data_IF_033288313433
#
_entry.id   IF_033288313433
#
_cell.length_a   1.000
_cell.length_b   1.000
_cell.length_c   1.000
_cell.angle_alpha   90.00
_cell.angle_beta   90.00
_cell.angle_gamma   90.00
#
_symmetry.space_group_name_H-M   'P 1'
#
loop_
_entity.id
_entity.type
_entity.pdbx_description
1 polymer ?
#
# COMPACT_ATOMS: atom_id res chain seq x y z
N UNK A 1 -26.98 3.25 -4.51
CA UNK A 1 -26.98 2.30 -3.68
C UNK A 1 -25.81 2.30 -2.81
N UNK A 2 -26.33 1.78 -1.41
CA UNK A 2 -25.19 1.73 -0.56
C UNK A 2 -24.07 0.60 -1.15
N UNK A 3 -23.32 0.66 -0.87
CA UNK A 3 -21.92 -0.57 -1.16
C UNK A 3 -21.27 -1.13 0.01
N UNK A 4 -21.00 -2.05 -0.23
CA UNK A 4 -20.54 -3.09 0.90
C UNK A 4 -18.76 -3.00 0.08
N UNK A 5 -17.76 -2.04 1.00
CA UNK A 5 -16.37 -1.98 1.24
C UNK A 5 -15.77 -3.34 1.47
N UNK A 6 -14.64 -3.80 1.19
CA UNK A 6 -13.58 -4.65 2.14
C UNK A 6 -12.01 -3.75 2.29
N UNK A 7 -11.75 -4.10 3.28
CA UNK A 7 -10.62 -3.71 3.08
C UNK A 7 -9.59 -4.41 3.91
N UNK A 8 -8.74 -5.31 3.07
CA UNK A 8 -7.48 -6.38 3.56
C UNK A 8 -6.50 -5.79 4.01
N UNK A 9 -6.59 -5.27 5.72
CA UNK A 9 -4.96 -5.30 6.21
C UNK A 9 -6.00 -3.76 7.04
N UNK A 10 -5.73 -3.37 8.31
CA UNK A 10 -6.58 -2.61 9.03
C UNK A 10 -4.70 -1.98 9.73
N UNK A 11 -3.59 -1.61 8.80
CA UNK A 11 -2.82 -0.87 9.32
C UNK A 11 -2.95 0.47 9.08
N UNK A 12 -1.80 1.24 9.39
CA UNK A 12 -2.29 2.90 9.09
C UNK A 12 -3.07 2.98 7.83
N UNK A 13 -2.80 2.43 6.58
CA UNK A 13 -3.30 2.92 5.15
C UNK A 13 -4.60 2.50 5.28
N UNK A 14 -4.76 1.09 5.54
CA UNK A 14 -6.09 0.79 5.37
C UNK A 14 -7.78 1.41 6.72
N UNK A 15 -6.69 1.51 7.72
CA UNK A 15 -7.62 2.22 8.33
C UNK A 15 -7.86 3.65 8.77
N UNK A 16 -6.78 4.06 7.73
CA UNK A 16 -7.17 5.63 7.25
C UNK A 16 -8.10 5.61 5.93
N UNK A 17 -7.92 4.75 5.38
CA UNK A 17 -8.99 4.81 4.17
C UNK A 17 -10.32 4.68 4.29
N UNK A 18 -10.26 3.42 5.23
CA UNK A 18 -11.64 3.14 5.58
C UNK A 18 -12.78 4.76 6.57
N UNK A 19 -11.71 5.46 7.43
CA UNK A 19 -12.36 6.62 8.06
C UNK A 19 -12.51 7.82 6.54
N UNK A 20 -11.39 7.75 5.68
CA UNK A 20 -11.88 8.61 4.34
C UNK A 20 -12.97 8.52 3.64
N UNK A 21 -13.36 7.01 3.37
CA UNK A 21 -14.55 6.33 2.72
C UNK A 21 -15.53 7.26 3.58
N UNK A 22 -15.89 6.58 4.86
CA UNK A 22 -16.91 7.22 5.81
C UNK A 22 -17.47 8.05 5.61
N UNK A 23 -16.14 9.00 5.54
CA UNK A 23 -16.33 10.35 5.63
C UNK A 23 -17.09 10.98 4.73
N UNK A 24 -17.12 10.62 3.02
CA UNK A 24 -17.73 11.16 2.32
C UNK A 24 -19.33 9.92 2.06
N UNK A 25 -18.86 9.03 2.59
CA UNK A 25 -20.04 7.94 2.14
C UNK A 25 -20.46 6.97 3.69
N UNK A 26 -21.00 7.52 4.08
CA UNK A 26 -21.33 6.80 5.93
C UNK A 26 -22.61 6.21 5.80
N UNK A 27 -22.93 6.10 4.76
CA UNK A 27 -24.08 4.81 4.34
C UNK A 27 -23.25 3.89 3.64
N UNK A 28 -22.26 3.48 3.29
CA UNK A 28 -20.94 2.02 3.20
C UNK A 28 -20.96 1.56 4.41
N UNK A 29 -21.21 0.09 4.33
CA UNK A 29 -20.91 -0.76 4.89
C UNK A 29 -19.26 -1.62 5.05
N UNK A 30 -18.58 -1.18 6.09
CA UNK A 30 -16.84 -1.74 5.53
C UNK A 30 -16.57 -2.52 6.43
N UNK A 31 -16.47 -3.48 6.05
CA UNK A 31 -15.49 -4.96 6.36
C UNK A 31 -14.58 -4.82 6.04
N UNK A 32 -13.32 -5.41 7.47
CA UNK A 32 -12.36 -5.34 7.46
C UNK A 32 -11.73 -7.06 8.32
N UNK A 33 -10.27 -6.70 7.22
CA UNK A 33 -9.49 -8.01 7.91
C UNK A 33 -8.09 -7.70 8.68
N UNK A 34 -7.97 -7.90 9.52
CA UNK A 34 -6.47 -7.93 9.74
C UNK A 34 -6.17 -9.27 10.79
N UNK A 35 -5.11 -10.16 10.73
CA UNK A 35 -4.90 -10.94 11.83
C UNK A 35 -4.55 -10.35 13.22
N UNK A 36 -4.43 -9.47 13.45
CA UNK A 36 -4.15 -9.00 14.57
C UNK A 36 -5.67 -8.67 15.37
N UNK A 37 -6.28 -9.50 16.63
CA UNK A 37 -7.32 -8.99 17.41
C UNK A 37 -7.04 -7.33 17.94
N UNK A 38 -6.18 -6.72 18.09
CA UNK A 38 -6.22 -5.85 18.82
C UNK A 38 -6.37 -4.49 17.89
N UNK A 39 -5.58 -4.39 16.02
CA UNK A 39 -6.03 -3.80 15.11
C UNK A 39 -7.38 -3.84 15.03
N UNK A 40 -8.53 -5.03 15.25
CA UNK A 40 -9.54 -5.14 14.42
C UNK A 40 -10.46 -4.52 15.52
N UNK A 41 -10.49 -4.91 16.95
CA UNK A 41 -10.86 -3.90 17.89
C UNK A 41 -10.95 -2.41 18.06
N UNK A 42 -9.87 -1.92 17.42
CA UNK A 42 -9.39 -0.43 17.31
C UNK A 42 -10.36 0.01 16.73
N UNK A 43 -10.22 -0.69 15.84
CA UNK A 43 -10.79 -0.43 14.00
C UNK A 43 -12.96 -0.22 14.37
N UNK A 44 -13.13 -1.22 15.16
CA UNK A 44 -14.50 -1.06 15.44
C UNK A 44 -14.95 0.02 16.21
N UNK A 45 -14.19 -0.18 17.89
CA UNK A 45 -14.31 0.84 18.68
C UNK A 45 -14.01 2.35 17.96
N UNK A 46 -13.16 2.67 17.59
CA UNK A 46 -13.47 3.60 16.75
C UNK A 46 -14.38 4.34 15.95
N UNK A 47 -14.96 3.06 14.93
CA UNK A 47 -16.49 3.05 14.17
C UNK A 47 -15.35 3.41 12.35
N UNK A 48 -14.48 3.03 12.53
CA UNK A 48 -13.78 2.94 11.15
C UNK A 48 -14.07 1.81 10.26
N UNK A 49 -14.62 1.07 10.52
CA UNK A 49 -15.35 -0.61 9.96
C UNK A 49 -16.13 -0.59 10.97
N UNK A 50 -17.11 -1.35 10.24
CA UNK A 50 -18.51 -2.50 10.94
C UNK A 50 -18.17 -3.49 11.06
N UNK A 51 -17.73 -4.35 10.68
CA UNK A 51 -17.71 -5.50 11.36
C UNK A 51 -16.00 -5.97 10.54
N UNK A 52 -15.65 -7.02 11.26
CA UNK A 52 -14.23 -7.23 11.16
C UNK A 52 -14.07 -8.96 11.20
N UNK A 53 -12.59 -9.50 10.60
CA UNK A 53 -12.67 -10.72 10.44
C UNK A 53 -10.72 -11.04 10.53
N UNK A 54 -10.43 -12.34 11.07
CA UNK A 54 -9.40 -13.00 10.86
C UNK A 54 -9.41 -13.70 9.65
N UNK A 55 -9.92 -14.58 9.47
CA UNK A 55 -10.57 -15.40 8.10
C UNK A 55 -10.74 -13.88 6.41
N UNK A 56 -9.60 -14.20 5.89
CA UNK A 56 -9.54 -13.52 4.31
C UNK A 56 -10.70 -13.62 3.78
N UNK A 57 -10.90 -14.93 3.28
CA UNK A 57 -12.30 -15.76 2.39
C UNK A 57 -13.54 -15.56 2.87
N UNK A 58 -13.55 -15.03 4.38
CA UNK A 58 -15.11 -14.81 5.11
C UNK A 58 -15.96 -13.42 4.04
N UNK A 59 -15.45 -12.86 4.28
CA UNK A 59 -16.25 -11.31 3.45
C UNK A 59 -16.03 -10.88 2.09
N UNK A 60 -15.26 -11.84 1.47
CA UNK A 60 -14.85 -11.45 0.02
C UNK A 60 -15.82 -11.55 -0.73
N UNK A 61 -17.26 -12.42 -0.63
CA UNK A 61 -17.92 -12.58 -1.35
C UNK A 61 -19.46 -11.62 -1.11
N UNK A 62 -18.70 -11.09 0.02
CA UNK A 62 -19.95 -9.78 0.08
C UNK A 62 -19.55 -8.42 -0.36
N UNK A 63 -18.31 -8.29 -0.47
CA UNK A 63 -17.88 -6.97 -1.36
C UNK A 63 -18.13 -6.76 -2.82
N UNK A 64 -18.73 -5.35 -2.52
CA UNK A 64 -18.62 -4.60 -4.21
C UNK A 64 -16.93 -3.85 -4.29
N UNK A 65 -16.99 -3.75 -3.36
CA UNK A 65 -15.02 -3.15 -3.79
C UNK A 65 -13.99 -4.01 -2.82
N UNK A 66 -13.03 -4.89 -3.61
CA UNK A 66 -11.88 -5.04 -2.22
C UNK A 66 -10.76 -4.26 -2.59
N UNK A 67 -10.23 -3.68 -1.02
CA UNK A 67 -8.65 -3.08 -1.35
C UNK A 67 -8.26 -3.85 -0.24
N UNK A 68 -6.77 -3.64 -1.02
CA UNK A 68 -5.23 -4.87 -0.27
C UNK A 68 -4.64 -4.12 0.05
N UNK A 69 -4.39 -3.59 1.02
CA UNK A 69 -3.72 -2.50 2.50
C UNK A 69 -2.48 -3.66 3.28
N UNK A 70 -1.75 -4.51 2.80
CA UNK A 70 -1.20 -5.96 3.10
C UNK A 70 0.28 -5.26 2.22
N UNK A 71 1.34 -6.27 2.75
CA UNK A 71 2.57 -6.24 2.64
C UNK A 71 2.58 -6.97 0.76
N UNK A 72 3.36 -6.34 -0.13
CA UNK A 72 3.36 -6.65 -1.52
C UNK A 72 2.86 -8.63 -1.77
N UNK A 73 3.74 -9.29 -1.01
CA UNK A 73 3.84 -10.23 -1.18
C UNK A 73 2.42 -11.35 -0.74
N UNK A 74 1.60 -10.53 0.61
CA UNK A 74 0.47 -11.07 0.66
C UNK A 74 -0.23 -10.43 -0.36
N UNK A 75 -0.31 -9.13 -0.60
CA UNK A 75 -1.30 -8.76 -1.73
C UNK A 75 -1.48 -9.78 -3.14
N UNK A 76 -0.19 -10.15 -3.46
CA UNK A 76 0.13 -11.05 -4.62
C UNK A 76 -0.38 -12.46 -4.08
N UNK A 77 -0.47 -12.79 -2.60
CA UNK A 77 -1.23 -14.40 -2.73
C UNK A 77 -2.87 -14.08 -2.56
N UNK A 78 -3.11 -12.88 -2.30
CA UNK A 78 -4.40 -12.80 -1.67
C UNK A 78 -5.41 -12.46 -3.14
N UNK A 79 -4.33 -11.99 -4.19
CA UNK A 79 -5.07 -11.67 -5.29
C UNK A 79 -5.23 -12.89 -6.05
N UNK A 80 -4.51 -13.71 -5.87
CA UNK A 80 -4.30 -15.50 -6.18
C UNK A 80 -5.50 -16.59 -5.53
N UNK A 81 -5.64 -16.48 -4.12
CA UNK A 81 -6.79 -16.33 -3.20
C UNK A 81 -8.29 -16.24 -4.06
N UNK A 82 -8.50 -15.05 -3.87
CA UNK A 82 -9.45 -14.00 -4.71
C UNK A 82 -9.73 -14.80 -6.19
N UNK A 83 -9.02 -14.97 -6.78
CA UNK A 83 -9.51 -15.44 -8.47
C UNK A 83 -9.99 -17.03 -7.97
N UNK A 84 -9.86 -17.96 -6.83
CA UNK A 84 -10.47 -19.07 -6.96
C UNK A 84 -12.22 -19.18 -5.88
N UNK A 85 -12.41 -17.85 -5.03
CA UNK A 85 -13.41 -17.59 -4.28
C UNK A 85 -14.86 -17.19 -5.54
N UNK A 86 -16.27 -17.65 -4.92
CA UNK A 86 -17.26 -17.09 -5.48
C UNK A 86 -17.12 -15.53 -5.10
N UNK A 87 -16.97 -14.37 -6.07
CA UNK A 87 -17.30 -13.12 -5.93
C UNK A 87 -18.39 -12.37 -6.43
N UNK A 88 -18.93 -11.71 -5.88
CA UNK A 88 -20.25 -10.81 -6.90
C UNK A 88 -19.80 -10.83 -8.14
N UNK A 89 -20.46 -10.51 -9.35
CA UNK A 89 -20.23 -10.46 -10.32
C UNK A 89 -20.00 -8.21 -10.54
N UNK A 90 -18.62 -8.17 -11.37
CA UNK A 90 -18.47 -7.03 -11.62
C UNK A 90 -17.47 -6.41 -9.82
N UNK A 91 -17.23 -7.27 -9.41
CA UNK A 91 -16.40 -6.58 -7.80
C UNK A 91 -15.39 -5.80 -8.29
N UNK A 92 -14.74 -4.88 -7.86
CA UNK A 92 -13.48 -4.68 -7.90
C UNK A 92 -12.50 -4.04 -7.13
N UNK A 93 -11.43 -5.35 -7.64
CA UNK A 93 -10.18 -5.30 -6.90
C UNK A 93 -9.44 -4.43 -6.85
N UNK A 94 -8.65 -3.64 -5.84
CA UNK A 94 -7.78 -2.94 -5.86
C UNK A 94 -6.65 -3.18 -4.42
N UNK A 95 -5.74 -2.37 -4.73
CA UNK A 95 -4.57 -2.47 -3.90
C UNK A 95 -3.95 -1.12 -3.77
N UNK A 96 -2.91 -1.42 -2.52
CA UNK A 96 -2.20 -0.07 -1.94
C UNK A 96 -0.66 -0.38 -2.50
N UNK A 97 0.23 -1.54 -2.54
CA UNK A 97 0.85 -1.59 -2.54
C UNK A 97 2.42 -0.42 -2.97
N UNK A 98 3.36 -0.41 -2.63
CA UNK A 98 4.32 0.18 -3.06
C UNK A 98 4.91 0.49 -3.97
N UNK A 99 4.93 -1.05 -5.12
CA UNK A 99 5.01 -1.11 -6.27
C UNK A 99 3.95 -1.99 -6.99
N UNK A 100 4.21 -1.49 -8.14
CA UNK A 100 2.69 -1.57 -9.24
C UNK A 100 3.19 -2.91 -10.32
N UNK A 101 3.95 -3.27 -11.11
CA UNK A 101 4.41 -4.06 -12.05
C UNK A 101 4.42 -5.46 -11.88
N UNK A 102 4.56 -6.09 -10.67
CA UNK A 102 4.48 -7.00 -10.26
C UNK A 102 2.90 -7.52 -10.09
N UNK A 103 2.73 -6.80 -8.94
CA UNK A 103 0.81 -6.76 -8.75
C UNK A 103 0.26 -7.02 -9.80
N UNK A 104 -0.37 -5.74 -10.79
CA UNK A 104 -0.68 -5.79 -11.92
C UNK A 104 -0.46 -6.90 -12.92
N UNK A 105 0.82 -7.83 -13.02
CA UNK A 105 0.95 -9.01 -13.94
C UNK A 105 0.22 -10.09 -13.32
N UNK A 106 0.28 -10.16 -12.04
CA UNK A 106 -0.26 -10.94 -10.93
C UNK A 106 -2.04 -11.12 -11.02
N UNK A 107 -2.59 -9.60 -10.68
CA UNK A 107 -3.81 -9.41 -11.51
C UNK A 107 -4.07 -9.78 -12.38
N UNK A 108 -3.39 -9.38 -13.69
CA UNK A 108 -3.79 -9.90 -15.41
C UNK A 108 -4.03 -11.47 -15.66
N UNK A 109 -2.80 -11.89 -15.23
CA UNK A 109 -2.84 -13.51 -14.88
C UNK A 109 -3.96 -14.19 -14.14
N UNK A 110 -4.47 -13.84 -12.79
CA UNK A 110 -5.55 -14.71 -12.72
C UNK A 110 -7.02 -14.29 -11.96
N UNK A 111 -7.20 -13.05 -13.01
CA UNK A 111 -7.90 -12.24 -12.86
C UNK A 111 -8.82 -12.49 -14.40
N UNK A 112 -8.18 -12.81 -15.03
CA UNK A 112 -8.39 -12.06 -16.55
C UNK A 112 -9.99 -13.09 -17.08
N UNK A 113 -10.36 -12.91 -17.69
CA UNK A 113 -12.04 -13.87 -18.18
C UNK A 113 -12.10 -14.13 -17.12
N UNK A 114 -12.86 -13.79 -15.67
CA UNK A 114 -13.26 -13.66 -14.57
C UNK A 114 -14.60 -12.28 -14.71
N UNK A 115 -15.57 -12.02 -14.28
CA UNK A 115 -16.45 -10.97 -14.09
C UNK A 115 -15.76 -10.42 -12.63
N UNK A 116 -14.69 -9.81 -12.90
CA UNK A 116 -13.78 -9.36 -11.85
C UNK A 116 -13.19 -7.98 -12.60
N UNK A 117 -12.90 -6.93 -12.23
CA UNK A 117 -12.31 -5.69 -12.13
C UNK A 117 -11.03 -5.26 -11.88
N UNK A 118 -9.90 -5.23 -11.80
CA UNK A 118 -8.91 -4.93 -11.08
C UNK A 118 -8.40 -3.22 -11.68
N UNK A 119 -7.83 -2.57 -10.48
CA UNK A 119 -7.08 -1.23 -10.86
C UNK A 119 -5.94 -1.71 -9.95
N UNK A 120 -4.47 -1.80 -10.27
CA UNK A 120 -3.39 -1.21 -8.97
C UNK A 120 -3.57 0.61 -8.55
N UNK A 121 -3.23 0.09 -7.51
CA UNK A 121 -3.14 1.78 -6.41
C UNK A 121 -2.13 1.84 -5.82
N UNK A 122 -1.53 3.03 -5.60
CA UNK A 122 -0.58 3.31 -4.62
C UNK A 122 -0.19 4.61 -3.85
N UNK A 123 -0.74 5.02 -2.56
CA UNK A 123 -1.03 6.81 -2.09
C UNK A 123 0.37 7.03 -1.48
N UNK A 124 0.79 7.35 -2.39
CA UNK A 124 2.04 8.15 -1.39
C UNK A 124 2.02 8.86 -0.44
N UNK A 125 1.16 8.44 0.53
CA UNK A 125 1.17 8.86 1.88
C UNK A 125 1.66 7.68 2.73
N UNK A 126 1.85 8.35 3.96
CA UNK A 126 2.69 7.65 5.21
C UNK A 126 3.37 7.96 6.33
N UNK A 127 3.47 7.17 7.53
CA UNK A 127 3.70 7.62 8.25
C UNK A 127 5.37 6.35 9.12
N UNK A 128 6.16 7.06 9.89
CA UNK A 128 7.04 6.26 10.44
C UNK A 128 5.56 4.79 11.97
N UNK A 129 4.68 6.07 11.88
CA UNK A 129 3.69 5.49 12.81
C UNK A 129 3.00 4.05 12.29
N UNK A 130 2.85 3.29 12.75
CA UNK A 130 1.92 1.50 12.61
C UNK A 130 0.75 1.16 13.05
N UNK A 131 -0.06 0.58 12.66
CA UNK A 131 -1.06 -0.22 13.34
C UNK A 131 -2.71 0.92 13.26
N UNK A 132 -3.59 0.07 13.33
CA UNK A 132 -5.25 0.83 13.48
C UNK A 132 -4.75 2.00 14.35
N UNK A 133 -4.51 1.91 15.36
CA UNK A 133 -4.19 2.99 16.29
C UNK A 133 -3.68 4.38 15.62
N UNK A 134 -2.95 4.27 15.18
CA UNK A 134 -2.36 5.87 13.93
C UNK A 134 -3.41 6.22 13.03
N UNK A 135 -4.28 5.57 12.42
CA UNK A 135 -5.04 5.61 11.53
C UNK A 135 -5.34 7.01 11.66
N UNK A 136 -5.83 8.37 10.95
CA UNK A 136 -5.48 9.31 11.01
C UNK A 136 -6.67 9.72 8.98
N UNK A 137 -7.92 10.52 9.38
CA UNK A 137 -8.95 10.57 7.97
C UNK A 137 -7.96 11.74 6.75
N UNK A 138 -6.79 12.55 7.51
CA UNK A 138 -6.51 13.06 6.98
C UNK A 138 -4.96 12.90 6.48
N UNK A 139 -4.83 11.40 6.57
CA UNK A 139 -3.23 11.09 6.12
C UNK A 139 -3.31 11.00 4.48
N UNK A 140 -4.17 11.16 3.78
CA UNK A 140 -3.95 11.56 2.42
C UNK A 140 -4.25 12.93 1.74
N UNK A 141 -4.34 13.86 2.83
CA UNK A 141 -4.83 15.16 1.89
C UNK A 141 -4.12 15.51 1.40
N UNK A 142 -4.49 15.94 -0.23
CA UNK A 142 -3.20 16.64 -1.03
C UNK A 142 -2.05 15.59 -1.40
N UNK A 143 -1.89 14.52 -0.55
CA UNK A 143 -0.82 13.36 -1.63
C UNK A 143 -1.30 12.97 -2.84
N UNK A 144 -0.31 12.33 -3.32
CA UNK A 144 -0.92 12.07 -4.89
C UNK A 144 -1.17 10.33 -4.43
N UNK A 145 -2.83 10.13 -4.94
CA UNK A 145 -2.83 8.59 -5.30
C UNK A 145 -3.40 8.16 -6.38
N UNK A 146 -1.88 7.03 -6.75
CA UNK A 146 -1.24 6.67 -7.99
C UNK A 146 -2.20 5.64 -8.63
N UNK A 147 -3.27 5.78 -9.76
CA UNK A 147 -3.68 4.30 -10.26
C UNK A 147 -2.64 3.93 -11.33
N UNK A 148 -2.94 2.93 -11.54
CA UNK A 148 -1.39 1.86 -12.45
C UNK A 148 -2.89 0.82 -13.11
N UNK A 149 -3.83 1.94 -14.30
CA UNK A 149 -4.30 0.89 -14.76
C UNK A 149 -4.04 -0.34 -16.08
N UNK A 150 -4.81 -1.51 -15.98
CA UNK A 150 -4.60 -2.34 -16.57
C UNK A 150 -5.41 -3.05 -17.66
N UNK A 151 -5.02 -4.19 -18.29
CA UNK A 151 -5.98 -4.69 -19.16
C UNK A 151 -7.67 -5.08 -18.53
N UNK A 152 -7.76 -5.19 -17.52
CA UNK A 152 -8.67 -5.46 -16.53
C UNK A 152 -9.33 -4.07 -15.82
N UNK A 153 -8.84 -3.06 -16.46
CA UNK A 153 -9.16 -1.75 -16.02
C UNK A 153 -9.82 -0.86 -16.95
N UNK A 154 -11.42 -0.36 -17.28
CA UNK A 154 -12.08 0.54 -17.65
C UNK A 154 -12.24 1.75 -17.11
N UNK A 155 -12.06 2.85 -17.79
CA UNK A 155 -12.58 4.17 -17.72
C UNK A 155 -13.71 3.98 -16.43
N UNK A 156 -14.90 3.24 -16.64
CA UNK A 156 -16.06 3.36 -15.45
C UNK A 156 -15.26 2.71 -14.02
N UNK A 157 -14.45 2.03 -14.35
CA UNK A 157 -13.75 1.66 -13.08
C UNK A 157 -12.97 2.72 -12.26
N UNK A 158 -12.02 3.13 -13.08
CA UNK A 158 -11.47 4.66 -12.40
C UNK A 158 -12.36 5.02 -11.92
N UNK A 159 -13.61 6.00 -12.73
CA UNK A 159 -13.97 6.70 -11.80
C UNK A 159 -15.07 6.14 -10.45
N UNK A 160 -15.43 5.08 -10.62
CA UNK A 160 -15.76 4.77 -9.61
C UNK A 160 -14.95 4.37 -8.16
N UNK A 161 -13.73 4.31 -8.73
CA UNK A 161 -12.81 4.19 -7.67
C UNK A 161 -12.57 5.85 -7.24
N UNK A 162 -12.14 6.88 -8.10
CA UNK A 162 -12.07 8.40 -7.58
C UNK A 162 -13.09 8.90 -6.96
N UNK A 163 -14.50 7.99 -7.26
CA UNK A 163 -15.65 8.81 -6.03
C UNK A 163 -15.54 7.57 -4.93
N UNK A 164 -15.06 6.41 -4.75
CA UNK A 164 -15.45 6.00 -3.34
C UNK A 164 -14.45 6.74 -2.81
N UNK A 165 -13.49 7.05 -3.21
CA UNK A 165 -11.76 7.68 -2.03
C UNK A 165 -12.01 9.09 -2.54
N UNK A 166 -13.42 9.25 -2.90
CA UNK A 166 -13.17 10.99 -3.00
C UNK A 166 -13.18 11.73 -1.20
N UNK A 167 -13.75 11.18 -0.40
CA UNK A 167 -13.45 11.39 1.02
C UNK A 167 -11.70 11.34 1.29
N UNK A 168 -10.90 11.25 0.28
CA UNK A 168 -9.28 11.17 1.19
C UNK A 168 -9.31 12.12 0.83
N UNK A 169 -9.37 13.12 0.08
CA UNK A 169 -9.00 14.20 -0.47
C UNK A 169 -7.76 14.45 -1.05
N UNK A 170 -7.44 13.27 -1.85
CA UNK A 170 -5.77 12.80 -2.42
C UNK A 170 -6.53 13.60 -3.94
N UNK A 171 -4.65 13.44 -4.53
CA UNK A 171 -4.49 14.12 -6.00
C UNK A 171 -4.73 12.90 -6.72
N UNK A 172 -5.53 12.59 -7.95
CA UNK A 172 -5.18 11.38 -8.14
C UNK A 172 -4.84 11.45 -9.53
N UNK A 173 -3.84 10.43 -10.02
CA UNK A 173 -3.13 10.31 -11.32
C UNK A 173 -2.87 9.00 -11.46
N UNK A 174 -3.10 8.83 -13.18
CA UNK A 174 -2.13 7.70 -13.92
C UNK A 174 -1.53 7.55 -14.61
N UNK A 175 -0.21 6.23 -14.60
CA UNK A 175 0.53 6.23 -14.63
C UNK A 175 0.35 4.94 -15.27
N UNK A 176 1.59 3.93 -15.96
CA UNK A 176 2.10 2.77 -16.54
C UNK A 176 2.68 1.99 -15.30
N UNK A 177 2.19 0.89 -15.19
CA UNK A 177 2.66 0.39 -13.63
C UNK A 177 3.84 0.11 -13.60
N UNK A 178 4.68 -0.18 -15.12
CA UNK A 178 6.21 -0.35 -14.88
C UNK A 178 6.83 1.13 -14.98
N UNK A 179 6.32 2.38 -15.22
CA UNK A 179 6.52 3.67 -15.27
C UNK A 179 6.63 3.91 -14.46
N UNK A 180 5.52 3.63 -13.27
CA UNK A 180 5.65 3.59 -11.54
C UNK A 180 6.82 3.25 -10.68
N UNK A 181 7.37 1.99 -11.48
CA UNK A 181 8.07 1.07 -10.52
C UNK A 181 9.61 1.81 -11.06
N UNK A 182 9.66 2.42 -12.35
CA UNK A 182 10.70 3.37 -12.26
C UNK A 182 11.16 4.51 -11.82
N UNK A 183 10.18 5.50 -11.95
CA UNK A 183 10.06 6.62 -10.58
C UNK A 183 10.24 6.13 -9.53
N UNK A 184 9.60 5.50 -8.79
CA UNK A 184 9.33 5.27 -7.43
C UNK A 184 10.87 4.34 -6.60
N UNK A 185 11.48 3.49 -7.83
CA UNK A 185 12.79 3.51 -7.92
C UNK A 185 13.81 4.66 -7.75
N UNK A 186 13.60 5.55 -8.29
CA UNK A 186 14.47 6.73 -8.05
C UNK A 186 14.44 7.65 -6.91
N UNK A 187 13.31 8.08 -6.81
CA UNK A 187 12.70 8.95 -5.96
C UNK A 187 12.86 8.23 -4.51
N UNK A 188 12.30 6.94 -4.58
CA UNK A 188 11.83 6.46 -2.94
C UNK A 188 12.60 5.05 -2.77
N UNK A 189 13.13 4.35 -3.31
CA UNK A 189 13.80 2.80 -3.16
C UNK A 189 14.85 2.98 -3.48
N UNK A 190 15.86 3.58 -4.19
CA UNK A 190 17.34 3.90 -4.36
C UNK A 190 18.21 5.22 -3.28
N UNK A 191 17.18 5.80 -2.83
CA UNK A 191 17.29 6.72 -1.01
C UNK A 191 17.79 5.87 -0.33
N UNK A 192 16.76 4.94 -0.01
CA UNK A 192 16.45 3.92 1.28
C UNK A 192 17.95 2.98 1.11
N UNK A 193 18.19 2.57 -0.15
CA UNK A 193 19.22 1.92 -0.26
C UNK A 193 20.66 2.56 0.33
N UNK A 194 20.83 4.00 -0.25
CA UNK A 194 21.77 4.53 0.24
C UNK A 194 21.95 5.15 2.00
N UNK A 195 20.83 5.63 2.14
CA UNK A 195 20.18 5.46 3.49
C UNK A 195 20.90 4.31 4.24
N UNK A 196 20.78 3.40 4.31
CA UNK A 196 20.82 2.14 4.66
C UNK A 196 21.75 2.26 4.75
N UNK A 197 23.01 1.96 3.66
CA UNK A 197 24.07 1.42 3.20
C UNK A 197 24.92 2.52 4.17
N UNK A 198 24.82 3.57 4.00
CA UNK A 198 25.20 5.19 4.80
C UNK A 198 25.92 4.53 6.48
N UNK A 199 24.37 3.75 6.95
CA UNK A 199 24.13 3.43 8.13
C UNK A 199 25.15 2.57 8.58
N UNK A 200 24.75 1.41 7.80
CA UNK A 200 26.07 0.07 7.88
C UNK A 200 27.16 0.48 7.90
N UNK A 201 27.81 1.61 6.63
CA UNK A 201 29.28 1.83 6.96
C UNK A 201 29.44 2.59 7.87
N UNK A 202 29.30 3.47 8.46
CA UNK A 202 29.21 3.82 9.44
C UNK A 202 29.43 3.39 10.54
N UNK A 203 28.57 2.42 10.99
CA UNK A 203 28.47 1.67 12.19
C UNK A 203 29.68 0.89 12.05
N UNK A 204 30.00 0.21 10.88
CA UNK A 204 31.34 -0.35 10.44
C UNK A 204 33.01 0.58 10.95
N UNK A 205 32.96 1.58 10.76
CA UNK A 205 33.88 2.63 10.72
C UNK A 205 33.72 3.20 12.08
N UNK A 206 32.94 3.44 12.78
CA UNK A 206 32.31 3.45 14.02
C UNK A 206 33.77 2.56 14.89
N UNK A 207 33.20 1.27 15.05
CA UNK A 207 34.38 0.07 15.24
C UNK A 207 35.56 0.88 15.70
N UNK A 208 36.60 1.65 14.99
CA UNK A 208 37.89 2.27 15.36
C UNK A 208 38.14 3.28 15.47
N UNK A 209 36.65 4.12 15.58
CA UNK A 209 36.61 5.41 15.32
C UNK A 209 35.52 5.66 16.12
N UNK A 210 35.65 5.46 17.80
CA UNK A 210 34.88 6.22 18.76
C UNK A 210 34.15 7.41 18.28
N UNK A 211 34.91 8.67 17.74
CA UNK A 211 34.18 9.99 18.13
C UNK A 211 33.43 10.01 16.94
N UNK A 212 33.27 9.03 15.60
CA UNK A 212 32.48 8.94 14.38
C UNK A 212 30.58 9.54 15.18
N UNK A 213 30.53 8.33 15.93
CA UNK A 213 28.75 8.63 16.51
C UNK A 213 28.55 10.05 17.36
N UNK A 214 29.98 10.37 18.08
CA UNK A 214 29.36 11.34 18.66
C UNK A 214 29.48 12.80 17.74
N UNK A 215 29.98 13.12 16.57
CA UNK A 215 30.10 13.85 15.78
C UNK A 215 29.02 13.98 14.63
N UNK A 216 28.42 12.53 14.56
CA UNK A 216 26.84 12.69 13.95
C UNK A 216 25.89 13.77 14.15
N UNK A 217 26.03 15.06 13.20
CA UNK A 217 25.26 16.37 13.32
C UNK A 217 24.46 16.02 12.05
N UNK A 218 23.27 16.89 12.02
CA UNK A 218 22.08 17.39 11.50
C UNK A 218 22.22 16.68 10.07
N UNK A 219 23.25 16.85 8.84
CA UNK A 219 23.06 16.66 7.91
C UNK A 219 23.40 14.98 7.62
N UNK A 220 23.65 14.03 8.62
CA UNK A 220 24.07 12.63 8.69
C UNK A 220 22.55 12.17 8.85
N UNK A 221 22.11 12.86 9.93
CA UNK A 221 20.03 12.06 10.61
C UNK A 221 19.51 12.36 9.64
N UNK A 222 19.69 13.50 9.00
CA UNK A 222 18.47 14.37 7.63
C UNK A 222 19.25 12.67 6.27
N UNK A 223 20.05 12.78 6.10
CA UNK A 223 20.35 11.71 5.43
C UNK A 223 20.04 10.26 5.51
N UNK A 224 20.33 9.95 6.65
CA UNK A 224 19.89 8.45 6.83
C UNK A 224 18.31 7.77 7.95
N UNK A 225 17.70 8.88 8.43
CA UNK A 225 16.43 9.07 9.35
C UNK A 225 15.23 8.17 8.40
N UNK A 226 15.52 8.10 6.81
CA UNK A 226 14.64 6.87 6.11
C UNK A 226 15.30 5.40 6.61
N UNK A 227 16.50 5.19 7.27
CA UNK A 227 16.77 3.74 7.40
C UNK A 227 16.13 2.96 8.09
N UNK A 228 15.64 4.01 9.26
CA UNK A 228 14.96 3.15 10.52
C UNK A 228 13.67 2.83 10.13
N UNK A 229 13.19 2.80 8.92
CA UNK A 229 12.03 1.89 8.07
C UNK A 229 12.11 0.32 8.76
N UNK A 230 11.11 0.12 8.62
CA UNK A 230 10.53 -1.83 9.06
C UNK A 230 10.92 -2.26 7.74
N UNK A 231 11.74 -3.12 8.41
CA UNK A 231 13.11 -4.04 7.42
C UNK A 231 12.12 -4.77 6.68
N UNK A 232 11.25 -6.19 7.14
CA UNK A 232 10.49 -6.45 5.98
C UNK A 232 9.80 -6.08 5.18
N UNK A 233 9.07 -4.86 5.30
CA UNK A 233 8.57 -4.31 4.24
C UNK A 233 9.25 -3.46 3.20
N UNK A 234 10.76 -3.32 3.17
CA UNK A 234 11.46 -2.72 2.71
C UNK A 234 12.50 -4.20 2.04
N UNK A 235 12.61 -5.06 2.21
CA UNK A 235 12.58 -6.48 1.73
C UNK A 235 11.98 -6.61 0.44
N UNK A 236 10.31 -6.58 1.04
CA UNK A 236 9.58 -6.60 0.33
C UNK A 236 9.17 -6.05 -1.15
N UNK A 237 9.97 -4.21 -0.85
CA UNK A 237 9.42 -3.38 -1.59
C UNK A 237 11.01 -4.06 -2.49
N UNK A 238 12.47 -3.60 -2.19
CA UNK A 238 13.17 -3.92 -3.05
C UNK A 238 13.20 -5.18 -3.61
N UNK A 239 12.78 -6.23 -3.31
CA UNK A 239 12.66 -7.71 -3.98
C UNK A 239 11.69 -7.07 -5.12
N UNK A 240 10.83 -6.67 -4.82
CA UNK A 240 9.96 -6.42 -5.90
C UNK A 240 9.85 -5.72 -7.23
N UNK A 241 10.92 -4.92 -6.87
CA UNK A 241 11.66 -3.73 -8.05
C UNK A 241 12.69 -3.66 -8.03
N UNK A 242 13.39 -4.90 -8.04
CA UNK A 242 14.57 -5.47 -7.75
C UNK A 242 15.47 -5.11 -9.38
N UNK A 243 15.22 -5.35 -10.41
CA UNK A 243 15.59 -5.07 -12.04
C UNK A 243 15.92 -3.33 -12.24
N UNK A 244 14.91 -2.64 -11.86
CA UNK A 244 14.85 -1.40 -12.11
C UNK A 244 16.05 -0.36 -10.79
N UNK A 245 15.33 -0.96 -9.60
CA UNK A 245 16.79 -0.65 -8.44
C UNK A 245 18.41 -1.07 -8.92
N UNK A 246 18.58 -1.95 -9.78
CA UNK A 246 19.40 -2.35 -9.87
C UNK A 246 20.28 -1.17 -11.00
N UNK A 247 19.48 -1.16 -11.80
CA UNK A 247 19.77 -0.04 -13.07
C UNK A 247 20.12 1.06 -12.39
N UNK A 248 19.32 1.55 -11.21
CA UNK A 248 19.52 3.40 -10.73
C UNK A 248 20.75 2.42 -9.62
N UNK A 249 21.38 1.92 -9.25
CA UNK A 249 22.65 1.45 -8.36
C UNK A 249 23.79 1.68 -9.72
N UNK A 250 23.64 1.00 -10.99
CA UNK A 250 24.66 1.30 -11.95
C UNK A 250 24.72 2.64 -12.29
N UNK A 251 23.70 3.57 -12.72
CA UNK A 251 23.75 4.63 -12.90
C UNK A 251 24.58 5.85 -12.12
N UNK A 252 24.42 4.93 -10.95
CA UNK A 252 24.81 6.20 -9.59
C UNK A 252 26.25 5.73 -9.48
N UNK A 253 26.64 4.87 -9.71
CA UNK A 253 28.61 4.38 -9.93
C UNK A 253 29.28 5.15 -10.66
#
# INVERSE_FOLDING_TARGET
>A
MAKTIYIAGLGLIGASMALGIKRDHPDYEILGYNRSQASRDIALERGMIDRATDDFASFAPLADVIILTLPIKQTIAFIQELAGLNLKEGVIISDAGSTKAAIVEVAEEYLAGKSIRFVGAHPMAGSHKTGAASADVNLFENAYYIFTPSSLTSPDTLEEMKVLLSGLHARFIEIDAKEHDRVTSQISHFPHILASGLMEQTAFYAQEHEMTRRFAAGGFRDMTRIAESEPGMWTSILLSNRETILERIEDFK
#
